data_IF_881794302214
#
_entry.id   IF_881794302214
#
_cell.length_a   1.000
_cell.length_b   1.000
_cell.length_c   1.000
_cell.angle_alpha   90.00
_cell.angle_beta   90.00
_cell.angle_gamma   90.00
#
_symmetry.space_group_name_H-M   'P 1'
#
loop_
_entity.id
_entity.type
_entity.pdbx_description
1 polymer ?
#
# COMPACT_ATOMS: atom_id res chain seq x y z
N UNK A 1 13.56 57.24 44.48
CA UNK A 1 13.25 56.63 45.53
C UNK A 1 13.48 54.95 45.36
N UNK A 2 13.66 54.50 46.17
CA UNK A 2 14.04 52.85 46.47
C UNK A 2 12.43 52.42 47.06
N UNK A 3 12.39 51.41 46.28
CA UNK A 3 12.28 50.18 47.12
C UNK A 3 12.21 48.77 46.09
N UNK A 4 13.09 47.69 46.90
CA UNK A 4 13.26 46.66 46.34
C UNK A 4 12.65 45.94 47.27
N UNK A 5 11.74 44.55 46.86
CA UNK A 5 11.16 43.80 47.35
C UNK A 5 11.68 42.60 46.58
N UNK A 6 12.50 41.60 47.70
CA UNK A 6 13.21 40.55 46.59
C UNK A 6 11.54 38.99 47.38
N UNK A 7 11.51 38.06 47.71
CA UNK A 7 10.88 37.00 48.78
C UNK A 7 10.91 35.65 46.89
N UNK A 8 11.51 35.38 46.81
CA UNK A 8 11.60 34.00 47.76
C UNK A 8 11.38 32.79 46.86
N UNK A 9 11.92 32.06 46.73
CA UNK A 9 11.87 30.16 45.85
C UNK A 9 11.03 29.57 46.67
N UNK A 10 10.35 28.23 45.82
CA UNK A 10 9.75 27.34 46.10
C UNK A 10 10.04 26.37 45.20
N UNK A 11 11.34 25.62 45.41
CA UNK A 11 11.28 24.24 44.84
C UNK A 11 10.67 23.36 45.81
N UNK A 12 9.83 22.82 44.40
CA UNK A 12 8.72 21.08 44.61
C UNK A 12 9.31 20.50 43.71
N UNK A 13 10.41 19.52 43.74
CA UNK A 13 10.69 18.46 43.28
C UNK A 13 9.63 17.47 43.57
N UNK A 14 8.83 16.66 42.60
CA UNK A 14 8.19 15.51 42.67
C UNK A 14 8.91 14.40 41.64
N UNK A 15 9.70 13.75 41.97
CA UNK A 15 9.96 12.10 41.50
C UNK A 15 8.46 11.31 41.41
N UNK A 16 8.42 11.40 40.15
CA UNK A 16 7.46 9.86 40.19
C UNK A 16 8.07 9.18 38.98
N UNK A 17 8.90 8.26 38.84
CA UNK A 17 9.07 7.28 37.65
C UNK A 17 8.20 5.93 38.41
N UNK A 18 7.11 5.91 37.07
CA UNK A 18 6.71 5.06 36.88
C UNK A 18 6.93 3.69 35.47
N UNK A 19 8.01 2.96 35.56
CA UNK A 19 8.33 2.67 34.57
C UNK A 19 7.09 1.23 34.57
N UNK A 20 6.72 1.00 33.24
CA UNK A 20 5.49 0.04 32.93
C UNK A 20 6.26 -0.73 32.30
N UNK A 21 6.51 -1.65 32.84
CA UNK A 21 7.74 -3.07 32.16
C UNK A 21 6.03 -4.08 31.31
N UNK A 22 6.43 -4.15 30.36
CA UNK A 22 6.65 -5.28 29.64
C UNK A 22 5.77 -6.47 30.21
N UNK A 23 4.57 -6.65 28.67
CA UNK A 23 4.64 -8.19 29.00
C UNK A 23 4.90 -8.58 27.47
N UNK A 24 6.12 -9.35 27.26
CA UNK A 24 6.44 -9.65 25.66
C UNK A 24 5.77 -11.24 26.33
N UNK A 25 4.62 -11.58 25.32
CA UNK A 25 4.27 -12.97 25.28
C UNK A 25 4.84 -13.63 23.96
N UNK A 26 5.82 -14.30 24.48
CA UNK A 26 6.58 -15.46 23.49
C UNK A 26 5.79 -16.59 23.50
N UNK A 27 5.36 -16.13 22.33
CA UNK A 27 4.23 -17.94 21.30
C UNK A 27 5.37 -18.10 20.64
N UNK A 28 6.03 -19.22 20.49
CA UNK A 28 6.80 -19.90 19.53
C UNK A 28 6.30 -20.54 18.97
N UNK A 29 5.86 -20.10 17.91
CA UNK A 29 5.47 -21.31 16.72
C UNK A 29 6.25 -21.33 15.25
N UNK A 30 7.48 -22.35 15.48
CA UNK A 30 8.73 -22.70 14.12
C UNK A 30 7.36 -22.98 13.25
N UNK A 31 7.00 -22.33 12.00
CA UNK A 31 6.69 -22.73 10.66
C UNK A 31 7.29 -21.65 10.23
N UNK A 32 8.09 -22.56 9.07
CA UNK A 32 8.49 -22.06 7.94
C UNK A 32 7.62 -21.39 6.97
N UNK A 33 7.29 -19.85 6.99
CA UNK A 33 6.27 -19.05 6.21
C UNK A 33 7.82 -18.03 5.59
N UNK A 34 7.52 -18.32 4.44
CA UNK A 34 8.11 -17.61 3.01
C UNK A 34 7.38 -16.12 3.34
N UNK A 35 8.29 -15.45 4.56
CA UNK A 35 7.72 -13.39 4.78
C UNK A 35 7.84 -12.91 3.31
N UNK A 36 6.26 -13.00 2.81
CA UNK A 36 6.51 -11.52 1.95
C UNK A 36 6.03 -10.60 2.91
N UNK A 37 6.85 -9.46 3.10
CA UNK A 37 6.40 -8.15 3.78
C UNK A 37 5.58 -7.50 2.83
N UNK A 38 4.38 -7.51 3.47
CA UNK A 38 3.30 -6.78 3.33
C UNK A 38 3.44 -5.57 4.24
N UNK A 39 3.17 -4.35 3.57
CA UNK A 39 2.85 -3.08 4.60
C UNK A 39 2.03 -2.17 3.84
N UNK A 40 1.33 -1.91 4.66
CA UNK A 40 0.25 -0.94 4.45
C UNK A 40 0.56 0.66 4.98
N UNK A 41 0.39 1.85 3.94
CA UNK A 41 0.83 2.91 4.18
C UNK A 41 -0.20 3.72 4.55
N UNK A 42 -0.92 3.54 5.43
CA UNK A 42 -2.13 4.27 5.83
C UNK A 42 -2.01 5.63 5.45
N UNK A 43 -1.22 6.48 5.47
CA UNK A 43 -0.91 7.98 4.57
C UNK A 43 -0.90 7.95 3.30
N UNK A 44 -0.35 7.26 3.04
CA UNK A 44 -0.18 7.43 1.32
C UNK A 44 -1.47 6.45 0.85
N UNK A 45 -2.17 6.00 1.91
CA UNK A 45 -3.13 5.05 1.24
C UNK A 45 -3.15 3.97 -0.07
N UNK A 46 -1.96 3.35 -0.07
CA UNK A 46 -1.13 2.26 -0.40
C UNK A 46 -1.36 1.23 0.10
N UNK A 47 -1.36 -0.26 -0.28
CA UNK A 47 -0.82 -1.71 0.18
C UNK A 47 0.62 -1.79 -0.75
N UNK A 48 1.85 -2.28 0.10
CA UNK A 48 2.93 -2.55 -0.69
C UNK A 48 3.44 -4.27 -0.50
N UNK A 49 3.69 -4.75 -1.47
CA UNK A 49 4.55 -5.96 -1.20
C UNK A 49 5.88 -6.30 -1.55
N UNK A 50 6.35 -6.69 -1.04
CA UNK A 50 8.23 -6.91 -1.52
C UNK A 50 7.72 -7.58 -2.40
N UNK A 51 8.38 -7.84 -3.88
CA UNK A 51 8.19 -8.79 -4.80
C UNK A 51 10.53 -10.03 -4.80
N UNK A 52 9.70 -10.95 -5.10
CA UNK A 52 11.04 -11.94 -4.82
C UNK A 52 11.53 -11.76 -6.59
N UNK A 53 11.08 -11.15 -7.03
CA UNK A 53 11.59 -10.96 -8.45
C UNK A 53 11.89 -9.70 -9.19
N UNK A 54 12.73 -10.08 -10.42
CA UNK A 54 12.43 -8.36 -10.63
C UNK A 54 11.37 -7.70 -11.05
N UNK A 55 11.10 -6.71 -11.40
CA UNK A 55 10.13 -5.59 -11.87
C UNK A 55 9.82 -6.11 -13.25
N UNK A 56 9.96 -7.13 -14.25
CA UNK A 56 9.82 -7.34 -15.33
C UNK A 56 9.32 -8.78 -15.16
N UNK A 57 9.88 -9.44 -14.43
CA UNK A 57 9.03 -10.91 -14.17
C UNK A 57 7.65 -10.74 -13.46
N UNK A 58 7.96 -10.11 -12.30
CA UNK A 58 6.47 -9.53 -11.64
C UNK A 58 5.66 -9.37 -11.94
N UNK A 59 5.88 -7.95 -13.31
CA UNK A 59 4.73 -7.37 -14.03
C UNK A 59 4.32 -8.87 -15.02
N UNK A 60 5.14 -9.71 -15.24
CA UNK A 60 4.86 -10.76 -16.43
C UNK A 60 4.00 -11.29 -15.40
N UNK A 61 4.32 -12.30 -14.71
CA UNK A 61 3.17 -12.92 -13.44
C UNK A 61 1.82 -11.93 -13.00
N UNK A 62 2.14 -10.62 -13.04
CA UNK A 62 1.09 -9.84 -12.69
C UNK A 62 -0.06 -10.14 -13.66
N UNK A 63 -0.09 -9.86 -15.11
CA UNK A 63 -0.68 -10.42 -16.43
C UNK A 63 -0.97 -11.54 -16.37
N UNK A 64 -0.54 -12.66 -16.43
CA UNK A 64 -0.50 -13.66 -15.91
C UNK A 64 -1.89 -14.49 -14.85
N UNK A 65 -1.45 -13.53 -13.56
CA UNK A 65 -2.27 -13.56 -12.81
C UNK A 65 -3.35 -13.32 -13.10
N UNK A 66 -3.97 -12.40 -13.25
CA UNK A 66 -5.43 -11.00 -13.61
C UNK A 66 -6.10 -11.56 -14.84
N UNK A 67 -5.15 -12.29 -16.06
CA UNK A 67 -5.91 -12.85 -16.28
C UNK A 67 -6.75 -14.40 -16.67
N UNK A 68 -5.65 -15.21 -15.87
CA UNK A 68 -5.92 -16.49 -15.47
C UNK A 68 -7.63 -16.21 -14.28
N UNK A 69 -7.68 -15.61 -13.39
CA UNK A 69 -8.57 -14.80 -12.58
C UNK A 69 -9.85 -14.61 -13.54
N UNK A 70 -10.01 -14.29 -15.05
CA UNK A 70 -11.07 -13.75 -15.98
C UNK A 70 -11.47 -12.18 -16.22
N UNK A 71 -10.22 -11.39 -15.52
CA UNK A 71 -9.80 -9.89 -15.58
C UNK A 71 -8.95 -9.30 -16.90
N UNK A 72 -9.67 -8.39 -17.28
CA UNK A 72 -9.16 -8.01 -18.63
C UNK A 72 -7.95 -6.74 -18.15
N UNK A 73 -6.48 -7.23 -18.45
CA UNK A 73 -5.95 -6.32 -19.05
C UNK A 73 -6.35 -5.17 -19.67
N UNK A 74 -6.00 -3.62 -19.55
CA UNK A 74 -6.35 -2.82 -20.53
C UNK A 74 -5.25 -1.95 -21.22
N UNK A 75 -3.96 -2.16 -20.14
CA UNK A 75 -3.01 -1.57 -20.67
C UNK A 75 -1.76 -1.74 -19.48
N UNK A 76 -0.22 -2.06 -19.85
CA UNK A 76 1.01 -2.03 -19.34
C UNK A 76 1.72 -0.64 -19.67
N UNK A 77 2.09 0.45 -18.74
CA UNK A 77 3.05 1.02 -19.27
C UNK A 77 4.60 1.00 -18.58
N UNK A 78 5.39 1.45 -19.28
CA UNK A 78 6.79 0.77 -19.08
C UNK A 78 7.27 2.45 -18.68
N UNK A 79 7.73 2.95 -17.72
CA UNK A 79 8.00 3.86 -17.25
C UNK A 79 9.19 4.22 -17.81
N UNK A 80 10.20 3.30 -17.46
CA UNK A 80 11.64 3.42 -17.62
C UNK A 80 11.79 3.52 -19.02
N UNK A 81 11.40 2.43 -20.28
CA UNK A 81 11.13 2.57 -21.43
C UNK A 81 10.85 4.33 -22.03
N UNK A 82 9.93 4.67 -21.73
CA UNK A 82 8.95 5.86 -21.90
C UNK A 82 10.56 7.32 -21.20
N UNK A 83 11.35 6.96 -20.31
CA UNK A 83 11.79 7.79 -19.94
C UNK A 83 13.48 7.62 -20.68
N UNK A 84 13.72 6.52 -20.53
CA UNK A 84 14.54 6.19 -22.05
C UNK A 84 14.69 6.73 -23.25
N UNK A 85 13.37 6.78 -23.96
CA UNK A 85 13.09 7.57 -25.10
C UNK A 85 12.72 8.97 -25.40
N UNK A 86 13.29 9.55 -24.03
CA UNK A 86 13.45 11.05 -23.74
C UNK A 86 14.56 11.39 -23.28
N UNK A 87 15.62 10.55 -23.69
CA UNK A 87 16.86 10.89 -23.23
C UNK A 87 16.98 11.08 -21.30
N UNK A 88 15.92 10.40 -20.91
CA UNK A 88 16.17 10.62 -19.40
C UNK A 88 16.42 9.06 -18.68
N UNK A 89 16.67 8.99 -17.58
CA UNK A 89 17.06 7.76 -16.55
C UNK A 89 16.21 7.50 -15.38
N UNK A 90 15.35 6.12 -15.60
CA UNK A 90 14.20 6.14 -14.52
C UNK A 90 14.69 4.82 -13.90
N UNK A 91 14.56 4.28 -12.93
CA UNK A 91 15.08 2.83 -12.49
C UNK A 91 13.86 1.87 -13.19
N UNK A 92 13.07 0.96 -12.95
CA UNK A 92 12.91 -0.34 -13.89
C UNK A 92 11.46 0.25 -12.68
N UNK A 93 10.37 0.50 -13.24
CA UNK A 93 9.27 1.35 -12.72
C UNK A 93 8.15 0.86 -13.78
N UNK A 94 7.17 0.03 -13.57
CA UNK A 94 5.85 -0.36 -14.69
C UNK A 94 4.47 -0.29 -13.72
N UNK A 95 3.43 0.06 -14.32
CA UNK A 95 1.86 0.00 -14.47
C UNK A 95 1.20 -0.83 -14.84
N UNK A 96 1.30 -1.09 -14.52
CA UNK A 96 -0.49 -2.70 -14.82
C UNK A 96 -1.37 -2.28 -14.58
N UNK A 97 -2.74 -1.73 -15.82
CA UNK A 97 -4.07 -1.36 -15.58
C UNK A 97 -4.31 -2.20 -16.32
N UNK A 98 -6.18 -2.80 -15.29
CA UNK A 98 -6.76 -4.15 -15.35
C UNK A 98 -8.44 -3.39 -14.53
N UNK A 99 -9.45 -4.87 -14.95
CA UNK A 99 -10.54 -4.39 -14.18
C UNK A 99 -11.33 -5.65 -14.82
N UNK A 100 -12.29 -5.42 -13.69
CA UNK A 100 -13.62 -6.34 -13.78
C UNK A 100 -14.77 -5.87 -13.79
N UNK A 101 -15.75 -5.44 -15.22
CA UNK A 101 -17.26 -4.27 -14.91
C UNK A 101 -18.20 -4.96 -14.09
N UNK A 102 -18.03 -6.28 -13.61
CA UNK A 102 -18.56 -6.82 -12.70
C UNK A 102 -18.12 -6.27 -11.08
N UNK A 103 -17.05 -6.10 -10.84
CA UNK A 103 -17.04 -5.61 -9.80
C UNK A 103 -16.50 -3.95 -9.79
N UNK A 104 -16.23 -3.48 -10.66
CA UNK A 104 -16.56 -1.86 -10.47
C UNK A 104 -17.28 -1.08 -11.10
N UNK A 105 -18.31 -1.59 -11.54
CA UNK A 105 -19.41 -0.86 -11.87
C UNK A 105 -20.70 -0.89 -10.60
N UNK A 106 -20.53 -1.74 -9.68
CA UNK A 106 -21.53 -1.73 -8.67
C UNK A 106 -20.89 -0.72 -7.42
N UNK A 107 -19.91 -0.26 -7.61
CA UNK A 107 -18.60 0.49 -7.07
C UNK A 107 -19.23 1.95 -7.51
N UNK A 108 -19.10 2.18 -8.86
CA UNK A 108 -19.80 3.05 -9.70
C UNK A 108 -20.92 4.02 -9.26
N UNK A 109 -21.76 2.85 -9.24
CA UNK A 109 -23.27 3.05 -8.13
C UNK A 109 -23.53 3.61 -7.29
N UNK A 110 -22.60 3.58 -6.66
CA UNK A 110 -22.16 4.12 -5.17
C UNK A 110 -21.73 5.15 -4.87
N UNK A 111 -20.82 5.65 -5.87
CA UNK A 111 -19.98 6.85 -5.85
C UNK A 111 -19.50 6.95 -7.03
N UNK A 112 -20.00 7.89 -8.42
CA UNK A 112 -19.69 7.89 -9.45
C UNK A 112 -18.04 8.19 -9.43
N UNK A 113 -17.88 9.30 -8.39
CA UNK A 113 -16.19 9.86 -8.82
C UNK A 113 -15.54 8.90 -8.51
N UNK A 114 -15.41 7.55 -7.63
CA UNK A 114 -14.34 6.88 -7.76
C UNK A 114 -13.93 6.11 -9.08
N UNK A 115 -14.46 6.35 -10.09
CA UNK A 115 -14.02 5.66 -11.54
C UNK A 115 -12.66 6.96 -12.31
N UNK A 116 -12.51 7.87 -11.84
CA UNK A 116 -11.07 8.52 -11.33
C UNK A 116 -10.04 7.72 -11.27
N UNK A 117 -10.24 6.81 -10.19
CA UNK A 117 -9.16 5.64 -9.52
C UNK A 117 -9.45 4.17 -10.49
N UNK A 118 -10.58 4.09 -11.17
CA UNK A 118 -10.54 3.34 -11.59
C UNK A 118 -9.79 3.23 -13.85
N UNK A 119 -9.53 2.49 -14.12
CA UNK A 119 -9.80 0.90 -13.35
C UNK A 119 -8.88 0.71 -12.52
N UNK A 120 -8.77 -0.68 -11.76
CA UNK A 120 -6.99 -0.88 -10.94
C UNK A 120 -5.97 -0.64 -11.71
N UNK A 121 -5.08 -0.07 -10.76
CA UNK A 121 -3.64 0.01 -11.06
C UNK A 121 -2.52 -0.61 -10.47
N UNK A 122 -1.90 -1.34 -10.57
CA UNK A 122 -0.90 -1.92 -9.61
C UNK A 122 0.44 -1.83 -10.87
N UNK A 123 1.01 -0.45 -9.61
CA UNK A 123 2.84 -0.54 -9.32
C UNK A 123 3.61 -1.40 -9.15
N UNK A 124 4.83 -1.61 -10.05
CA UNK A 124 5.81 -2.50 -10.06
C UNK A 124 7.08 -1.35 -10.03
N UNK A 125 7.71 -1.36 -9.03
CA UNK A 125 9.03 -0.17 -9.28
C UNK A 125 10.31 -1.12 -8.43
N UNK A 126 11.59 -0.75 -8.81
CA UNK A 126 12.99 -0.91 -8.00
C UNK A 126 13.35 -0.27 -7.35
N UNK A 127 13.12 -0.04 -6.05
CA UNK A 127 13.84 1.30 -5.01
C UNK A 127 15.84 1.43 -5.42
N UNK A 128 16.26 2.33 -4.53
CA UNK A 128 17.42 2.79 -4.54
C UNK A 128 17.97 1.55 -4.06
N UNK A 129 17.87 0.58 -2.98
CA UNK A 129 18.26 -0.95 -2.73
C UNK A 129 18.02 -1.82 -3.21
N UNK A 130 17.91 -1.64 -4.86
CA UNK A 130 17.42 -2.68 -5.32
C UNK A 130 16.48 -3.90 -5.38
N UNK A 131 15.85 -3.57 -4.15
CA UNK A 131 14.63 -4.05 -3.75
C UNK A 131 13.22 -3.63 -4.66
N UNK A 132 12.14 -4.94 -5.25
CA UNK A 132 11.63 -4.77 -6.05
C UNK A 132 9.96 -4.44 -4.95
N UNK A 133 9.04 -3.89 -5.51
CA UNK A 133 7.84 -3.49 -4.71
C UNK A 133 7.10 -3.45 -6.08
N UNK A 134 5.76 -4.23 -5.24
CA UNK A 134 3.76 -4.51 -5.85
C UNK A 134 3.45 -3.00 -5.02
N UNK A 135 2.93 -2.14 -5.69
CA UNK A 135 1.64 -1.31 -4.89
C UNK A 135 0.49 -0.70 -5.53
N UNK A 136 -0.51 -0.84 -4.67
CA UNK A 136 -1.31 -0.50 -5.44
C UNK A 136 -2.40 0.43 -4.08
N UNK A 137 -3.27 1.08 -4.86
CA UNK A 137 -4.39 2.15 -3.72
C UNK A 137 -5.10 1.02 -3.06
N UNK A 138 -5.00 1.20 -1.70
CA UNK A 138 -5.75 0.33 -0.44
C UNK A 138 -7.09 1.05 -0.87
N UNK A 139 -8.45 -0.37 -1.39
CA UNK A 139 -9.59 0.15 -1.44
C UNK A 139 -10.31 0.76 0.27
N UNK A 140 -10.10 0.58 1.00
CA UNK A 140 -10.50 1.59 2.18
C UNK A 140 -10.24 3.05 1.94
N UNK A 141 -8.84 3.02 1.34
CA UNK A 141 -8.56 4.52 1.33
C UNK A 141 -9.20 5.49 0.45
N UNK A 142 -9.90 4.41 -0.70
CA UNK A 142 -10.99 5.36 -1.86
C UNK A 142 -12.07 5.50 -1.32
N UNK A 143 -12.58 4.80 -0.64
CA UNK A 143 -13.80 4.63 0.46
C UNK A 143 -13.90 6.29 0.83
N UNK A 144 -12.66 6.06 1.89
CA UNK A 144 -12.34 7.48 2.41
C UNK A 144 -12.84 8.56 1.80
N UNK A 145 -11.49 8.73 0.60
CA UNK A 145 -11.39 10.02 0.09
C UNK A 145 -12.96 10.27 -1.05
N UNK A 146 -13.36 9.14 -1.80
CA UNK A 146 -14.64 9.37 -2.45
C UNK A 146 -15.67 9.05 -1.37
N UNK A 147 -15.88 9.44 -0.17
CA UNK A 147 -17.11 9.34 0.75
C UNK A 147 -17.98 8.11 0.75
N UNK A 148 -17.61 7.08 -0.25
CA UNK A 148 -18.44 5.83 -0.95
C UNK A 148 -19.32 5.63 0.75
N UNK A 149 -20.72 5.44 0.15
CA UNK A 149 -21.67 4.90 1.31
C UNK A 149 -22.50 3.47 0.93
N UNK A 150 -22.72 2.96 1.83
CA UNK A 150 -23.28 1.32 1.82
C UNK A 150 -22.76 0.26 0.57
N UNK A 151 -21.10 0.71 0.12
CA UNK A 151 -20.42 -0.68 -0.74
C UNK A 151 -19.81 -1.47 0.41
N UNK A 152 -20.41 -1.64 1.16
CA UNK A 152 -18.65 -2.07 1.98
C UNK A 152 -18.54 -3.97 1.62
N UNK A 153 -19.05 -4.42 1.15
CA UNK A 153 -19.51 -5.44 0.65
C UNK A 153 -17.82 -5.60 -0.90
N UNK A 154 -18.38 -4.71 -1.82
CA UNK A 154 -17.40 -4.24 -3.03
C UNK A 154 -16.07 -4.03 -2.14
N UNK A 155 -16.24 -3.10 -1.65
CA UNK A 155 -14.62 -2.71 -1.45
C UNK A 155 -13.97 -3.87 -0.49
N UNK A 156 -14.69 -4.78 0.09
CA UNK A 156 -14.16 -5.87 1.01
C UNK A 156 -13.73 -7.38 0.11
N UNK A 157 -14.85 -7.24 -1.36
CA UNK A 157 -14.20 -7.94 -2.24
C UNK A 157 -13.22 -7.52 -2.92
N UNK A 158 -13.04 -6.37 -3.46
CA UNK A 158 -11.82 -5.63 -4.05
C UNK A 158 -10.79 -5.85 -3.76
N UNK A 159 -10.54 -5.64 -2.03
CA UNK A 159 -9.41 -5.83 -1.19
C UNK A 159 -9.31 -6.86 -1.48
N UNK A 160 -9.72 -7.88 -1.00
CA UNK A 160 -9.68 -9.55 -1.01
C UNK A 160 -8.96 -10.11 -2.38
N UNK A 161 -9.32 -9.78 -3.60
CA UNK A 161 -8.89 -9.85 -4.88
C UNK A 161 -7.63 -9.29 -4.94
N UNK A 162 -7.00 -7.74 -4.71
CA UNK A 162 -6.02 -7.25 -4.51
C UNK A 162 -5.16 -7.83 -3.95
N UNK A 163 -5.42 -8.33 -2.57
CA UNK A 163 -4.38 -8.86 -2.03
C UNK A 163 -3.39 -10.59 -2.58
N UNK A 164 -5.00 -11.24 -3.21
CA UNK A 164 -4.56 -12.10 -3.76
C UNK A 164 -3.57 -12.44 -5.11
N UNK A 165 -4.28 -10.90 -5.65
CA UNK A 165 -3.53 -11.23 -6.85
C UNK A 165 -1.86 -10.36 -6.47
N UNK A 166 -1.77 -9.29 -5.79
CA UNK A 166 -0.30 -9.35 -5.40
C UNK A 166 0.37 -10.33 -4.50
N UNK A 167 -0.02 -11.07 -3.51
CA UNK A 167 0.74 -12.24 -3.03
C UNK A 167 1.07 -12.88 -4.29
N UNK A 168 0.31 -13.31 -4.99
CA UNK A 168 0.35 -14.46 -6.61
C UNK A 168 1.47 -14.35 -7.19
N UNK A 169 1.70 -12.82 -7.73
CA UNK A 169 2.77 -11.80 -8.10
C UNK A 169 4.26 -12.07 -7.83
N UNK A 170 4.00 -11.49 -6.47
CA UNK A 170 5.52 -10.76 -5.60
C UNK A 170 5.74 -12.52 -4.94
N UNK A 171 4.96 -13.80 -4.61
CA UNK A 171 5.76 -15.14 -3.87
C UNK A 171 6.54 -15.60 -4.98
N UNK A 172 7.50 -16.67 -4.95
CA UNK A 172 8.75 -17.07 -5.17
C UNK A 172 7.90 -18.34 -6.52
#
# INVERSE_FOLDING_TARGET
MIKIVSIAALAVAVSSCASIDTLLDKTNSTGTMTDTTTSINAEKGLVTLQSNHSVQDTADKLVSVIESKGMKVFARVDHQKNAQSADLSLRPTQVVMFGNPKAGTPLMNCEQTVAIDLPQKILISEDADKKVWLSYNNPDYLKTRHNIKGCDTEIANISKALNAIGTAATEK
#
